data_IF_488902895852
#
_entry.id   IF_488902895852
#
_cell.length_a   1.000
_cell.length_b   1.000
_cell.length_c   1.000
_cell.angle_alpha   90.00
_cell.angle_beta   90.00
_cell.angle_gamma   90.00
#
_symmetry.space_group_name_H-M   'P 1'
#
loop_
_entity.id
_entity.type
_entity.pdbx_description
1 polymer ?
#
# COMPACT_ATOMS: atom_id res chain seq x y z
N UNK A 1 10.64 -16.36 4.82
CA UNK A 1 9.72 -15.11 4.44
C UNK A 1 8.47 -15.49 4.48
N UNK A 2 7.12 -14.23 4.46
CA UNK A 2 6.04 -14.54 4.26
C UNK A 2 5.64 -15.20 2.95
N UNK A 3 6.73 -14.35 2.02
CA UNK A 3 6.01 -14.62 0.36
C UNK A 3 6.17 -16.31 0.28
N UNK A 4 7.02 -17.26 0.96
CA UNK A 4 7.68 -18.35 0.94
C UNK A 4 6.44 -19.25 1.85
N UNK A 5 5.53 -18.74 2.95
CA UNK A 5 4.21 -19.38 3.14
C UNK A 5 3.45 -19.66 2.29
N UNK A 6 3.23 -18.95 0.90
CA UNK A 6 2.28 -19.09 -0.04
C UNK A 6 1.94 -20.59 -0.54
N UNK A 7 1.61 -20.60 -1.07
CA UNK A 7 1.53 -22.41 -1.70
C UNK A 7 2.21 -22.19 -3.63
N UNK A 8 2.71 -22.99 -3.91
CA UNK A 8 3.22 -23.46 -4.97
C UNK A 8 4.34 -22.17 -5.35
N UNK A 9 4.89 -21.46 -4.37
CA UNK A 9 5.82 -20.17 -4.71
C UNK A 9 4.81 -19.17 -5.00
N UNK A 10 3.51 -19.17 -5.37
CA UNK A 10 3.02 -18.15 -5.39
C UNK A 10 2.89 -16.32 -4.97
N UNK A 11 3.72 -16.28 -3.76
CA UNK A 11 4.38 -15.51 -3.25
C UNK A 11 5.52 -14.93 -3.63
N UNK A 12 5.96 -15.55 -4.70
CA UNK A 12 7.42 -15.42 -4.67
C UNK A 12 7.01 -14.68 -6.45
N UNK A 13 7.91 -12.95 -6.10
CA UNK A 13 7.83 -12.56 -7.43
C UNK A 13 9.10 -13.16 -8.65
N UNK A 14 8.66 -13.56 -9.82
CA UNK A 14 9.31 -13.67 -10.97
C UNK A 14 10.73 -12.68 -10.84
N UNK A 15 11.84 -13.27 -10.95
CA UNK A 15 13.35 -12.49 -10.64
C UNK A 15 13.52 -12.27 -9.13
N UNK A 16 13.41 -12.82 -8.24
CA UNK A 16 12.99 -12.10 -6.50
C UNK A 16 13.81 -13.55 -6.42
N UNK A 17 14.81 -14.06 -6.49
CA UNK A 17 15.29 -15.37 -6.51
C UNK A 17 15.84 -15.43 -4.41
N UNK A 18 16.08 -13.98 -3.91
CA UNK A 18 16.50 -13.37 -2.64
C UNK A 18 16.22 -14.75 -1.88
N UNK A 19 16.89 -15.04 -0.53
CA UNK A 19 16.83 -15.63 0.76
C UNK A 19 16.58 -14.66 1.77
N UNK A 20 16.06 -15.05 2.99
CA UNK A 20 16.32 -14.18 4.39
C UNK A 20 17.53 -13.87 4.89
N UNK A 21 18.48 -14.51 4.29
CA UNK A 21 20.30 -14.52 4.12
C UNK A 21 20.88 -13.31 3.16
N UNK A 22 20.41 -13.14 2.44
CA UNK A 22 20.68 -12.43 1.31
C UNK A 22 19.76 -11.14 1.62
N UNK A 23 19.07 -10.55 2.57
CA UNK A 23 18.39 -9.33 3.10
C UNK A 23 19.19 -8.37 4.40
N UNK A 24 19.47 -7.27 3.91
CA UNK A 24 19.93 -6.46 5.04
C UNK A 24 19.27 -6.61 6.09
N UNK A 25 19.63 -6.27 7.16
CA UNK A 25 18.55 -6.07 7.95
C UNK A 25 17.31 -5.57 8.15
N UNK A 26 17.60 -4.22 7.59
CA UNK A 26 16.77 -2.79 7.34
C UNK A 26 15.57 -3.48 6.44
N UNK A 27 16.09 -4.46 5.18
CA UNK A 27 15.04 -4.78 4.53
C UNK A 27 13.83 -5.73 5.38
N UNK A 28 14.33 -6.43 6.45
CA UNK A 28 13.53 -7.28 7.28
C UNK A 28 12.47 -6.79 8.32
N UNK A 29 11.24 -7.02 8.17
CA UNK A 29 10.34 -6.44 8.84
C UNK A 29 10.42 -7.40 10.59
N UNK A 30 10.67 -6.52 11.54
CA UNK A 30 10.93 -6.57 13.24
C UNK A 30 9.80 -7.77 13.79
N UNK A 31 10.04 -9.12 14.14
CA UNK A 31 9.38 -9.79 14.48
C UNK A 31 8.87 -9.66 15.92
N UNK A 32 9.66 -8.66 17.03
CA UNK A 32 9.39 -8.06 17.99
C UNK A 32 9.09 -6.64 17.91
N UNK A 33 7.69 -6.13 19.32
CA UNK A 33 7.64 -4.90 19.03
C UNK A 33 9.02 -4.03 19.45
N UNK A 34 10.40 -4.17 20.35
CA UNK A 34 11.23 -3.88 20.55
C UNK A 34 11.87 -3.39 19.63
N UNK A 35 12.32 -4.56 18.56
CA UNK A 35 13.28 -4.65 17.07
C UNK A 35 12.07 -3.21 16.35
N UNK A 36 10.99 -3.41 16.28
CA UNK A 36 10.07 -2.17 15.80
C UNK A 36 10.58 -0.89 16.22
N UNK A 37 10.08 -0.74 17.66
CA UNK A 37 10.74 0.50 18.34
C UNK A 37 12.49 1.23 17.35
N UNK A 38 12.88 0.20 17.72
CA UNK A 38 14.77 0.66 16.85
C UNK A 38 14.15 0.75 14.95
N UNK A 39 13.91 -0.31 14.40
CA UNK A 39 13.63 -0.28 13.12
C UNK A 39 12.91 1.06 12.58
N UNK A 40 11.71 1.69 13.20
CA UNK A 40 10.87 2.39 12.31
C UNK A 40 10.70 3.83 14.00
N UNK A 41 10.63 4.78 12.88
CA UNK A 41 10.54 6.14 13.43
C UNK A 41 9.03 6.67 13.44
N UNK A 42 8.88 7.25 14.31
CA UNK A 42 7.30 8.25 13.61
C UNK A 42 8.39 9.71 14.00
N UNK A 43 8.01 11.03 12.83
CA UNK A 43 8.38 12.20 13.68
C UNK A 43 7.23 12.90 12.69
N UNK A 44 6.95 14.32 12.94
CA UNK A 44 6.46 15.34 11.82
C UNK A 44 7.16 15.52 10.91
N UNK A 45 6.07 15.89 9.71
CA UNK A 45 6.75 16.34 8.68
C UNK A 45 7.48 17.85 8.79
N UNK A 46 8.59 18.32 8.30
CA UNK A 46 9.04 19.49 8.10
C UNK A 46 7.98 20.11 7.37
N UNK A 47 7.01 19.80 6.18
CA UNK A 47 6.19 20.69 5.61
C UNK A 47 5.20 20.13 5.53
N UNK A 48 3.96 20.45 6.15
CA UNK A 48 2.72 19.95 6.16
C UNK A 48 2.20 20.86 5.46
N UNK A 49 1.38 20.25 4.35
CA UNK A 49 0.48 20.71 3.54
C UNK A 49 -0.90 20.49 4.23
N UNK A 50 -1.01 19.11 4.66
CA UNK A 50 -2.44 18.83 4.86
C UNK A 50 -2.31 18.68 6.41
N UNK A 51 -2.71 20.13 7.25
CA UNK A 51 -3.15 20.00 9.10
C UNK A 51 -3.07 18.26 9.47
N UNK A 52 -4.38 17.61 8.95
CA UNK A 52 -4.81 16.06 9.28
C UNK A 52 -3.52 15.75 9.50
N UNK A 53 -2.63 15.53 8.38
CA UNK A 53 -1.29 14.63 8.64
C UNK A 53 -0.25 15.06 8.70
N UNK A 54 0.37 15.28 9.80
CA UNK A 54 1.35 15.58 10.65
C UNK A 54 2.58 15.06 10.53
N UNK A 55 2.12 13.45 10.32
CA UNK A 55 3.50 12.44 10.60
C UNK A 55 3.88 12.02 9.69
N UNK A 56 4.49 11.69 9.95
CA UNK A 56 5.20 10.58 8.60
C UNK A 56 6.31 9.27 9.43
N UNK A 57 6.14 7.85 9.00
CA UNK A 57 6.99 6.63 9.35
C UNK A 57 8.19 6.94 8.59
N UNK A 58 9.37 6.74 9.35
CA UNK A 58 10.81 7.05 8.51
C UNK A 58 10.97 5.66 9.18
N UNK A 59 12.43 4.92 8.46
CA UNK A 59 13.11 3.73 8.96
C UNK A 59 14.86 4.26 8.67
N UNK A 60 15.93 3.73 8.90
CA UNK A 60 16.96 4.46 9.09
C UNK A 60 18.15 2.98 8.02
N UNK A 61 18.26 2.52 7.18
CA UNK A 61 19.25 1.80 6.61
C UNK A 61 20.62 1.17 7.58
N UNK A 62 20.96 2.23 7.93
CA UNK A 62 22.25 2.21 8.88
C UNK A 62 21.64 3.23 10.40
N UNK A 63 21.77 2.43 11.55
CA UNK A 63 21.68 2.95 12.97
C UNK A 63 22.52 4.46 12.78
N UNK A 64 23.77 4.61 12.24
CA UNK A 64 24.16 5.80 12.04
C UNK A 64 23.62 6.71 10.31
N UNK A 65 22.98 6.53 10.08
CA UNK A 65 22.81 7.15 8.80
C UNK A 65 21.81 8.58 9.06
N UNK A 66 22.43 9.96 8.74
CA UNK A 66 21.45 10.67 8.54
C UNK A 66 20.13 10.60 7.88
N UNK A 67 20.36 10.03 6.58
CA UNK A 67 19.25 9.61 5.65
C UNK A 67 18.42 8.62 6.08
N UNK A 68 17.23 9.06 6.24
CA UNK A 68 15.97 8.40 6.58
C UNK A 68 15.07 8.19 5.19
N UNK A 69 14.48 7.00 5.51
CA UNK A 69 13.38 6.82 4.03
C UNK A 69 12.06 6.28 4.43
N UNK A 70 10.96 6.78 4.08
CA UNK A 70 9.91 6.00 3.87
C UNK A 70 9.46 5.04 3.98
N UNK A 71 8.74 4.15 5.21
CA UNK A 71 8.23 3.09 5.48
C UNK A 71 7.59 2.48 4.32
N UNK A 72 7.70 1.64 3.33
CA UNK A 72 7.19 0.74 2.40
C UNK A 72 7.11 -0.68 2.70
N UNK A 73 6.14 -1.28 2.77
CA UNK A 73 5.80 -2.79 3.40
C UNK A 73 5.25 -3.45 2.33
N UNK A 74 5.65 -4.49 2.12
CA UNK A 74 5.17 -5.22 1.37
C UNK A 74 3.88 -6.39 1.35
N UNK A 75 2.85 -6.52 1.26
CA UNK A 75 1.87 -6.94 1.51
C UNK A 75 1.26 -7.85 -0.06
N UNK A 76 0.98 -9.11 0.49
CA UNK A 76 0.40 -10.40 -0.52
C UNK A 76 -1.07 -10.73 0.06
N UNK A 77 -1.98 -10.79 -1.10
CA UNK A 77 -3.22 -12.03 -0.72
C UNK A 77 -3.95 -11.63 -2.28
N UNK A 78 -5.47 -12.37 -2.18
CA UNK A 78 -6.44 -12.90 -3.32
C UNK A 78 -7.09 -11.39 -3.17
N UNK A 79 -7.25 -10.38 -4.58
CA UNK A 79 -8.07 -9.26 -4.32
C UNK A 79 -9.44 -9.97 -4.01
N UNK A 80 -10.17 -9.21 -3.19
CA UNK A 80 -11.91 -9.26 -2.86
C UNK A 80 -12.54 -8.31 -3.21
N UNK A 81 -12.01 -7.01 -3.57
CA UNK A 81 -13.00 -6.03 -3.82
C UNK A 81 -11.74 -4.37 -4.25
N UNK A 82 -12.09 -3.95 -5.30
CA UNK A 82 -10.55 -2.92 -5.76
C UNK A 82 -12.02 -1.67 -6.52
N UNK A 83 -11.30 -0.60 -6.07
CA UNK A 83 -11.56 1.13 -7.02
C UNK A 83 -10.23 1.28 -7.22
N UNK A 84 -9.23 1.27 -8.23
CA UNK A 84 -8.19 1.26 -8.68
C UNK A 84 -8.16 2.64 -9.58
N UNK A 85 -9.77 2.92 -10.19
CA UNK A 85 -9.38 4.17 -10.79
C UNK A 85 -8.97 5.16 -10.83
N UNK A 86 -8.58 6.02 -11.65
CA UNK A 86 -7.56 7.25 -11.40
C UNK A 86 -7.89 8.37 -10.21
N UNK A 87 -9.34 8.58 -10.60
CA UNK A 87 -10.24 9.34 -9.59
C UNK A 87 -11.24 8.68 -8.76
N UNK A 88 -10.56 7.14 -8.41
CA UNK A 88 -11.33 6.19 -7.33
C UNK A 88 -12.84 6.61 -6.95
N UNK A 89 -13.27 6.57 -6.09
CA UNK A 89 -15.17 6.90 -5.72
C UNK A 89 -15.14 8.43 -5.77
N UNK A 90 -13.91 8.81 -6.92
CA UNK A 90 -14.31 10.87 -6.65
C UNK A 90 -15.89 11.35 -7.89
N UNK A 91 -17.06 11.76 -7.46
CA UNK A 91 -18.39 11.97 -8.23
C UNK A 91 -18.18 13.65 -8.89
N UNK A 92 -16.59 14.03 -9.24
CA UNK A 92 -16.65 15.25 -10.21
C UNK A 92 -16.81 16.18 -9.25
N UNK A 93 -17.54 16.43 -8.15
CA UNK A 93 -17.79 17.56 -7.25
C UNK A 93 -16.52 18.02 -6.52
N UNK A 94 -16.36 19.48 -6.57
CA UNK A 94 -14.81 20.12 -5.30
C UNK A 94 -15.05 19.62 -3.96
N UNK A 95 -16.33 19.50 -3.28
CA UNK A 95 -17.26 18.84 -2.20
C UNK A 95 -16.30 17.87 -1.86
N UNK A 96 -16.38 16.91 -2.56
CA UNK A 96 -15.82 15.04 -2.57
C UNK A 96 -14.26 15.31 -3.05
N UNK A 97 -13.81 15.90 -3.31
CA UNK A 97 -12.61 15.78 -3.35
C UNK A 97 -11.42 15.23 -2.51
N UNK A 98 -11.92 15.95 -1.00
CA UNK A 98 -10.83 15.58 0.45
C UNK A 98 -10.42 14.03 0.89
N UNK A 99 -12.56 13.72 0.28
CA UNK A 99 -12.69 11.90 0.59
C UNK A 99 -12.65 10.88 -0.51
N UNK A 100 -12.16 11.62 -1.30
CA UNK A 100 -11.88 10.59 -2.65
C UNK A 100 -10.64 9.47 -2.39
N UNK A 101 -10.58 8.89 -2.51
CA UNK A 101 -9.99 7.44 -2.51
C UNK A 101 -10.13 6.42 -3.31
N UNK A 102 -8.97 6.03 -3.99
CA UNK A 102 -8.74 4.29 -4.24
C UNK A 102 -8.82 3.80 -3.05
N UNK A 103 -9.29 2.30 -3.47
CA UNK A 103 -9.04 1.08 -2.51
C UNK A 103 -9.10 -0.14 -2.79
N UNK A 104 -8.23 -0.85 -2.36
CA UNK A 104 -7.99 -2.07 -2.17
C UNK A 104 -8.22 -3.26 -1.02
N UNK A 105 -8.85 -4.11 -1.38
CA UNK A 105 -9.42 -4.89 -0.12
C UNK A 105 -8.79 -6.17 -0.66
N UNK A 106 -7.61 -7.20 0.04
CA UNK A 106 -7.27 -8.72 0.42
C UNK A 106 -7.98 -9.37 1.38
N UNK A 107 -8.13 -10.20 0.64
CA UNK A 107 -8.28 -11.98 1.62
C UNK A 107 -7.79 -12.97 1.38
N UNK A 108 -7.81 -14.01 2.72
CA UNK A 108 -6.67 -15.20 2.27
C UNK A 108 -6.65 -16.29 1.00
N UNK A 109 -7.70 -15.88 0.42
CA UNK A 109 -8.19 -16.84 -0.30
C UNK A 109 -8.16 -18.67 0.30
N UNK A 110 -8.41 -18.67 1.47
CA UNK A 110 -8.22 -19.93 2.12
C UNK A 110 -6.38 -20.50 2.94
N UNK A 111 -5.40 -19.45 2.45
CA UNK A 111 -4.56 -19.15 2.99
C UNK A 111 -3.85 -19.15 4.42
N UNK A 112 -4.87 -18.99 5.51
CA UNK A 112 -4.35 -18.11 6.59
C UNK A 112 -3.22 -17.58 7.47
N UNK A 113 -2.55 -18.86 7.43
CA UNK A 113 -1.51 -18.82 7.38
C UNK A 113 -0.54 -17.14 7.41
N UNK A 114 0.15 -17.52 5.99
CA UNK A 114 0.46 -16.40 5.43
C UNK A 114 0.28 -15.30 5.66
N UNK A 115 -1.52 -15.44 5.45
CA UNK A 115 -2.35 -13.36 5.78
C UNK A 115 -2.17 -13.10 6.82
N UNK A 116 -2.38 -14.01 8.14
CA UNK A 116 -2.80 -13.24 9.23
C UNK A 116 -1.34 -13.02 10.08
N UNK A 117 0.08 -13.60 9.20
CA UNK A 117 0.93 -12.57 9.85
C UNK A 117 1.27 -11.41 9.23
N UNK A 118 0.98 -11.29 8.43
CA UNK A 118 0.66 -9.83 7.66
C UNK A 118 0.07 -8.92 8.51
N UNK A 119 -1.10 -9.69 9.04
CA UNK A 119 -1.89 -8.79 9.70
C UNK A 119 -1.28 -8.39 10.70
N UNK A 120 -1.02 -9.42 11.89
CA UNK A 120 -0.21 -9.23 12.84
C UNK A 120 1.03 -8.05 12.64
N UNK A 121 1.91 -7.87 11.54
CA UNK A 121 2.90 -6.98 11.34
C UNK A 121 1.77 -5.79 11.12
N UNK A 122 0.54 -5.53 10.35
CA UNK A 122 0.38 -4.23 10.48
C UNK A 122 -0.45 -3.91 11.67
N UNK A 123 -1.06 -4.51 12.63
CA UNK A 123 -1.37 -4.30 13.69
C UNK A 123 -0.25 -3.92 14.50
N UNK A 124 1.10 -4.49 14.80
CA UNK A 124 2.24 -3.88 15.72
C UNK A 124 2.74 -2.55 15.10
N UNK A 125 2.69 -2.46 13.90
CA UNK A 125 2.98 -1.08 13.03
C UNK A 125 1.87 0.19 13.80
N UNK A 126 0.85 -0.21 14.18
CA UNK A 126 -0.43 0.47 13.97
C UNK A 126 -0.19 0.74 15.37
N UNK A 127 0.20 -0.31 16.48
CA UNK A 127 -0.01 -0.53 17.84
C UNK A 127 1.64 0.55 18.54
N UNK A 128 2.72 0.82 17.43
CA UNK A 128 3.74 1.23 17.66
C UNK A 128 3.15 2.44 17.46
N UNK A 129 2.75 3.14 16.52
CA UNK A 129 2.05 4.26 16.14
C UNK A 129 1.28 5.09 17.48
N UNK A 130 0.45 4.38 17.82
CA UNK A 130 -0.68 4.72 19.02
C UNK A 130 0.23 5.30 20.14
N UNK A 131 1.26 3.86 20.79
CA UNK A 131 1.75 4.27 21.39
C UNK A 131 2.50 5.57 21.50
N UNK A 132 3.68 5.78 20.52
CA UNK A 132 4.55 6.89 20.52
C UNK A 132 3.37 8.13 20.55
N UNK A 133 2.49 8.39 19.62
CA UNK A 133 1.67 9.12 19.49
C UNK A 133 0.81 9.70 21.09
N UNK A 134 0.06 8.54 21.61
CA UNK A 134 -0.93 8.58 22.60
C UNK A 134 -0.24 8.21 23.90
N UNK A 135 0.28 7.43 24.15
CA UNK A 135 0.94 6.91 25.00
C UNK A 135 0.39 5.19 25.26
N UNK A 136 -0.92 4.88 24.38
CA UNK A 136 -1.56 3.48 24.82
C UNK A 136 -1.92 2.89 23.55
N UNK A 137 -2.27 1.77 23.78
CA UNK A 137 -2.45 0.50 22.14
C UNK A 137 -4.13 1.37 21.74
N UNK A 138 -3.94 1.09 20.60
CA UNK A 138 -5.38 1.58 19.60
C UNK A 138 -6.52 0.54 20.35
N UNK A 139 -7.73 0.73 20.75
CA UNK A 139 -9.20 0.00 21.28
C UNK A 139 -9.34 -0.94 20.15
N UNK A 140 -9.57 -0.55 19.10
CA UNK A 140 -9.79 -1.63 17.95
C UNK A 140 -8.51 -2.62 16.96
N UNK A 141 -8.96 -3.65 16.99
CA UNK A 141 -8.38 -4.41 16.36
C UNK A 141 -8.42 -4.58 14.32
N UNK A 142 -7.42 -4.76 13.76
CA UNK A 142 -7.88 -5.14 12.37
C UNK A 142 -8.72 -6.23 11.94
N UNK A 143 -10.04 -6.46 11.52
CA UNK A 143 -10.25 -7.90 11.16
C UNK A 143 -9.47 -8.65 10.42
N UNK A 144 -9.08 -9.87 10.78
CA UNK A 144 -8.46 -11.19 10.99
C UNK A 144 -8.74 -11.46 9.16
N UNK A 145 -9.98 -11.40 8.74
CA UNK A 145 -10.41 -12.03 7.64
C UNK A 145 -10.34 -11.12 6.23
N UNK A 146 -9.72 -10.04 6.42
CA UNK A 146 -8.88 -9.08 4.91
C UNK A 146 -8.14 -7.70 5.43
N UNK A 147 -7.60 -7.64 4.13
CA UNK A 147 -6.48 -6.30 4.73
C UNK A 147 -7.34 -5.27 3.69
N UNK A 148 -7.23 -3.84 4.85
CA UNK A 148 -7.76 -2.64 3.65
C UNK A 148 -6.86 -1.67 3.23
N UNK A 149 -6.58 -1.14 1.63
CA UNK A 149 -5.69 -0.47 1.43
C UNK A 149 -6.40 0.67 1.53
N UNK A 150 -6.26 2.02 1.20
CA UNK A 150 -6.58 3.09 0.68
C UNK A 150 -5.61 4.15 0.30
N UNK A 151 -5.64 4.97 -0.87
CA UNK A 151 -5.04 5.71 -1.27
C UNK A 151 -5.77 7.07 -1.53
N UNK A 152 -5.57 8.31 -1.21
CA UNK A 152 -6.27 9.43 -1.47
C UNK A 152 -5.92 9.76 -2.94
N UNK A 153 -6.75 10.19 -3.45
CA UNK A 153 -6.47 10.36 -5.30
C UNK A 153 -6.42 11.93 -5.49
N UNK A 154 -6.47 12.93 -4.07
CA UNK A 154 -6.37 13.71 -4.63
C UNK A 154 -5.56 14.65 -3.31
N UNK A 155 -4.93 16.17 -3.72
CA UNK A 155 -3.71 16.25 -2.84
C UNK A 155 -3.88 17.98 -2.48
N UNK A 156 -4.39 18.49 -1.45
CA UNK A 156 -4.60 20.21 -1.33
C UNK A 156 -3.80 21.16 -1.61
N UNK A 157 -3.90 21.68 -2.87
CA UNK A 157 -2.81 22.72 -2.79
C UNK A 157 -2.43 23.36 -1.70
N UNK A 158 -1.37 24.40 -1.60
CA UNK A 158 -0.93 24.96 -0.71
C UNK A 158 -0.58 26.18 -1.30
N UNK A 159 -1.33 27.40 -0.69
CA UNK A 159 -0.65 28.99 -1.36
C UNK A 159 0.40 29.22 -0.57
N UNK A 160 0.93 28.34 0.36
CA UNK A 160 1.86 28.92 0.94
C UNK A 160 3.43 28.49 0.19
N UNK A 161 3.29 27.56 -0.72
CA UNK A 161 4.34 27.06 -1.63
C UNK A 161 5.07 28.37 -2.85
N UNK A 162 5.20 29.57 -2.41
CA UNK A 162 5.87 30.71 -2.89
C UNK A 162 7.61 30.37 -2.47
N UNK A 163 7.99 29.06 -2.44
CA UNK A 163 9.47 28.72 -2.75
C UNK A 163 9.62 27.94 -4.06
N UNK A 164 10.28 28.92 -4.99
CA UNK A 164 10.47 28.41 -6.05
C UNK A 164 11.32 26.88 -5.96
N UNK A 165 11.69 26.33 -5.08
CA UNK A 165 11.88 25.09 -4.69
C UNK A 165 11.52 23.86 -5.01
N UNK A 166 10.09 24.51 -4.05
CA UNK A 166 9.00 23.20 -4.44
C UNK A 166 7.99 23.09 -5.70
N UNK A 167 8.03 24.22 -6.24
CA UNK A 167 7.73 24.28 -8.11
C UNK A 167 8.54 23.23 -8.50
N UNK A 168 9.88 23.34 -8.41
CA UNK A 168 10.86 22.55 -9.52
C UNK A 168 10.68 20.58 -8.59
N UNK A 169 10.20 20.32 -7.92
CA UNK A 169 9.75 18.94 -7.33
C UNK A 169 8.64 18.37 -7.68
N UNK A 170 7.69 19.93 -7.40
CA UNK A 170 6.59 19.34 -7.90
C UNK A 170 6.27 19.13 -9.95
N UNK A 171 7.29 20.07 -10.44
CA UNK A 171 7.08 20.05 -11.87
C UNK A 171 7.68 18.74 -12.42
N UNK A 172 9.31 18.39 -11.78
CA UNK A 172 9.45 16.69 -12.25
C UNK A 172 8.68 15.71 -12.05
N UNK A 173 7.78 16.07 -11.15
CA UNK A 173 6.97 14.80 -11.11
C UNK A 173 5.95 15.18 -11.85
N UNK A 174 5.63 16.26 -11.94
CA UNK A 174 4.55 16.78 -13.01
C UNK A 174 4.80 16.75 -14.14
N UNK A 175 6.09 16.76 -15.06
CA UNK A 175 6.49 15.89 -16.29
C UNK A 175 6.39 14.95 -16.59
N UNK A 176 6.79 13.95 -15.64
CA UNK A 176 6.61 12.58 -15.58
C UNK A 176 4.93 11.75 -15.14
N UNK A 177 4.03 12.96 -14.54
CA UNK A 177 2.68 12.63 -14.15
C UNK A 177 1.81 12.92 -15.28
N UNK A 178 2.14 14.00 -16.07
CA UNK A 178 1.30 14.51 -16.45
C UNK A 178 0.99 13.56 -18.18
N UNK A 179 2.30 12.94 -18.10
CA UNK A 179 2.40 12.03 -19.62
C UNK A 179 1.26 10.58 -19.60
N UNK A 180 1.15 10.41 -17.85
CA UNK A 180 0.23 9.23 -17.58
C UNK A 180 -1.09 9.60 -16.82
N UNK A 181 -1.61 10.67 -17.05
CA UNK A 181 -3.28 11.01 -16.42
C UNK A 181 -3.88 10.79 -17.52
N UNK A 182 -4.94 9.70 -17.28
CA UNK A 182 -5.78 9.39 -18.89
C UNK A 182 -7.19 10.17 -18.61
N UNK A 183 -6.73 10.97 -19.85
CA UNK A 183 -7.55 11.85 -20.88
C UNK A 183 -8.61 11.71 -20.91
N UNK A 184 -8.39 10.53 -21.22
CA UNK A 184 -9.68 9.53 -21.57
C UNK A 184 -11.17 9.45 -20.33
N UNK A 185 -10.97 9.37 -19.00
CA UNK A 185 -11.94 9.67 -18.17
C UNK A 185 -12.32 10.72 -17.59
N UNK A 186 -13.80 10.59 -18.72
CA UNK A 186 -14.39 11.77 -18.38
C UNK A 186 -14.60 12.59 -16.95
N UNK A 187 -14.42 12.39 -15.67
CA UNK A 187 -14.05 13.36 -14.81
C UNK A 187 -12.47 13.90 -15.10
N UNK A 188 -11.67 14.26 -16.40
CA UNK A 188 -10.82 14.53 -16.39
C UNK A 188 -10.56 15.94 -15.97
N UNK A 189 -12.47 16.80 -17.14
CA UNK A 189 -12.35 18.27 -17.04
C UNK A 189 -13.02 18.63 -15.84
N UNK A 190 -13.66 17.91 -14.99
CA UNK A 190 -13.96 18.01 -13.45
C UNK A 190 -13.09 18.22 -12.68
N UNK A 191 -12.05 17.45 -13.00
CA UNK A 191 -10.59 17.52 -12.19
C UNK A 191 -9.89 19.18 -12.37
N UNK A 192 -9.76 19.45 -13.63
CA UNK A 192 -9.09 20.58 -14.14
C UNK A 192 -9.46 21.65 -13.29
N UNK A 193 -10.62 21.51 -13.77
CA UNK A 193 -12.09 23.12 -12.93
C UNK A 193 -11.57 22.62 -11.21
N UNK A 194 -11.33 22.27 -10.60
CA UNK A 194 -10.72 22.12 -9.07
C UNK A 194 -9.15 22.10 -8.70
N UNK A 195 -8.55 22.04 -10.28
CA UNK A 195 -6.92 22.18 -9.53
C UNK A 195 -6.53 23.26 -9.07
N UNK A 196 -6.96 24.38 -8.75
CA UNK A 196 -6.46 25.56 -8.25
C UNK A 196 -6.64 25.17 -6.51
N UNK A 197 -7.22 24.42 -5.75
CA UNK A 197 -7.15 24.07 -4.69
C UNK A 197 -6.90 22.37 -4.66
N UNK A 198 -7.46 21.44 -5.20
CA UNK A 198 -7.28 20.15 -5.26
C UNK A 198 -6.21 19.55 -6.27
N UNK A 199 -5.17 19.24 -6.29
CA UNK A 199 -4.45 18.20 -7.62
C UNK A 199 -4.72 16.74 -7.45
N UNK A 200 -5.06 16.10 -8.48
CA UNK A 200 -4.97 14.55 -8.90
C UNK A 200 -3.38 14.48 -8.60
N UNK A 201 -3.35 13.06 -7.58
CA UNK A 201 -2.08 12.42 -7.50
C UNK A 201 -2.22 11.58 -8.64
N UNK A 202 -0.88 11.47 -8.92
CA UNK A 202 -0.18 10.66 -10.07
C UNK A 202 -1.10 9.16 -9.98
N UNK A 203 -1.56 8.56 -11.21
CA UNK A 203 -2.11 7.44 -11.43
C UNK A 203 -1.16 6.59 -10.57
N UNK A 204 -2.14 5.61 -10.21
CA UNK A 204 -1.30 4.39 -9.34
C UNK A 204 -0.65 3.41 -10.09
N UNK A 205 0.49 3.39 -10.08
CA UNK A 205 1.41 2.08 -10.86
C UNK A 205 0.67 0.89 -10.53
N UNK A 206 0.46 0.13 -11.42
CA UNK A 206 0.39 -1.09 -11.41
C UNK A 206 0.49 -1.70 -12.65
N UNK A 207 0.88 -3.60 -12.26
CA UNK A 207 2.17 -3.96 -13.43
C UNK A 207 2.31 -5.83 -12.90
N UNK A 208 2.46 -6.19 -13.69
CA UNK A 208 2.99 -7.73 -13.97
C UNK A 208 4.64 -7.83 -13.77
N UNK A 209 5.25 -8.64 -13.30
CA UNK A 209 6.56 -9.02 -13.38
C UNK A 209 6.55 -9.54 -14.58
N UNK A 210 7.64 -9.73 -15.38
CA UNK A 210 8.00 -10.72 -16.73
C UNK A 210 9.41 -11.04 -16.26
N UNK A 211 9.42 -12.53 -16.94
CA UNK A 211 10.89 -13.27 -16.55
C UNK A 211 12.05 -12.72 -16.86
N UNK A 212 11.89 -11.53 -17.65
CA UNK A 212 13.35 -10.46 -18.17
C UNK A 212 13.49 -9.80 -16.52
N UNK A 213 12.68 -10.01 -15.48
CA UNK A 213 13.08 -8.98 -14.09
C UNK A 213 12.21 -7.58 -14.46
N UNK A 214 11.62 -7.51 -15.89
CA UNK A 214 10.99 -5.78 -15.91
C UNK A 214 9.34 -6.16 -15.71
N UNK A 215 8.84 -5.13 -15.08
CA UNK A 215 7.50 -5.20 -14.81
C UNK A 215 7.03 -4.13 -15.92
N UNK A 216 6.05 -4.98 -16.71
CA UNK A 216 5.01 -4.53 -17.67
C UNK A 216 3.94 -3.85 -16.75
N UNK A 217 3.73 -2.65 -17.40
CA UNK A 217 2.65 -1.73 -16.78
C UNK A 217 1.35 -2.16 -17.62
N UNK A 218 0.28 -2.39 -16.16
CA UNK A 218 -1.25 -3.06 -16.87
C UNK A 218 -2.26 -1.98 -16.46
N UNK A 219 -3.14 -1.99 -17.03
CA UNK A 219 -4.31 -1.16 -16.60
C UNK A 219 -5.48 -1.81 -15.71
N UNK A 220 -5.83 -0.79 -14.69
CA UNK A 220 -6.21 -0.89 -13.31
C UNK A 220 -7.48 -2.33 -13.75
N UNK A 221 -8.33 -2.12 -14.71
CA UNK A 221 -9.22 -2.80 -15.46
C UNK A 221 -8.86 -3.97 -15.50
N UNK A 222 -7.65 -4.64 -15.91
CA UNK A 222 -7.06 -5.81 -16.25
C UNK A 222 -7.33 -6.65 -15.08
N UNK A 223 -6.77 -6.19 -13.55
CA UNK A 223 -7.44 -6.59 -12.40
C UNK A 223 -8.62 -7.28 -12.07
N UNK A 224 -9.13 -8.37 -11.09
CA UNK A 224 -10.00 -8.68 -10.81
C UNK A 224 -10.34 -9.48 -9.51
N UNK A 225 -11.74 -9.82 -9.02
CA UNK A 225 -11.45 -10.18 -7.94
C UNK A 225 -11.19 -11.76 -7.75
N UNK A 226 -10.52 -12.47 -7.03
CA UNK A 226 -9.83 -13.88 -7.28
C UNK A 226 -8.26 -13.51 -7.63
N UNK A 227 -7.98 -12.73 -8.42
CA UNK A 227 -6.07 -12.26 -8.63
C UNK A 227 -5.16 -12.34 -7.10
N UNK A 228 -4.58 -13.03 -7.33
CA UNK A 228 -3.66 -12.64 -6.36
C UNK A 228 -2.03 -11.67 -6.54
N UNK A 229 -1.97 -10.53 -5.80
CA UNK A 229 -1.23 -9.59 -5.78
C UNK A 229 -0.12 -9.63 -4.71
N UNK A 230 0.88 -8.45 -5.15
CA UNK A 230 1.85 -8.33 -4.13
C UNK A 230 1.55 -6.72 -4.63
N UNK A 231 1.55 -6.40 -3.27
CA UNK A 231 1.29 -4.59 -2.94
C UNK A 231 2.41 -3.85 -2.03
N UNK A 232 2.75 -2.91 -2.55
CA UNK A 232 3.54 -2.46 -1.62
C UNK A 232 2.29 -0.77 -0.77
N UNK A 233 2.97 -0.81 0.41
CA UNK A 233 2.22 0.44 0.92
C UNK A 233 2.56 0.92 2.24
N UNK A 234 2.69 2.29 2.11
CA UNK A 234 3.25 2.97 2.89
C UNK A 234 2.33 3.55 4.29
N UNK A 235 2.37 3.94 5.34
CA UNK A 235 1.44 4.05 6.51
C UNK A 235 1.06 5.44 6.42
N UNK A 236 -0.59 5.48 6.50
CA UNK A 236 -1.19 7.08 6.14
C UNK A 236 -1.93 7.01 7.62
N UNK A 237 -0.37 8.37 8.22
CA UNK A 237 -1.58 8.85 9.76
C UNK A 237 -2.34 10.55 9.35
N UNK A 238 -3.14 9.87 9.66
CA UNK A 238 -4.15 11.13 10.19
C UNK A 238 -4.29 11.89 11.34
N UNK A 239 -4.30 13.04 12.07
CA UNK A 239 -4.33 13.23 13.13
C UNK A 239 -5.50 14.22 13.60
N UNK A 240 -6.21 14.06 14.55
CA UNK A 240 -7.38 15.03 14.59
C UNK A 240 -7.65 14.86 16.13
N UNK A 241 -7.49 16.44 16.28
CA UNK A 241 -7.30 16.96 17.46
C UNK A 241 -8.51 17.40 18.42
N UNK A 242 -9.36 16.50 19.73
CA UNK A 242 -10.32 17.17 19.73
C UNK A 242 -10.05 17.41 21.40
N UNK A 243 -10.00 19.05 21.72
CA UNK A 243 -9.37 19.53 22.72
C UNK A 243 -7.99 19.00 23.06
N UNK A 244 -7.95 18.65 24.34
CA UNK A 244 -6.48 18.39 24.91
C UNK A 244 -5.68 17.33 24.44
N UNK A 245 -6.46 16.46 23.99
CA UNK A 245 -6.00 14.95 23.42
C UNK A 245 -6.50 14.68 22.15
N UNK A 246 -5.46 14.46 21.41
CA UNK A 246 -5.36 13.99 19.60
C UNK A 246 -5.70 12.79 19.60
N UNK A 247 -6.23 11.77 18.64
CA UNK A 247 -6.35 10.81 17.88
C UNK A 247 -5.66 9.94 16.54
N UNK A 248 -4.90 9.72 17.35
CA UNK A 248 -4.27 9.03 15.48
C UNK A 248 -5.06 8.20 14.81
N UNK A 249 -5.13 8.43 13.47
CA UNK A 249 -5.88 7.27 12.90
C UNK A 249 -5.04 7.03 11.64
N UNK A 250 -4.44 5.39 11.94
CA UNK A 250 -3.52 4.86 10.96
C UNK A 250 -4.36 4.39 9.77
N UNK A 251 -3.56 4.32 8.84
CA UNK A 251 -4.29 3.77 7.21
C UNK A 251 -3.01 3.26 6.38
N UNK A 252 -3.19 2.10 5.65
CA UNK A 252 -2.17 2.01 4.86
C UNK A 252 -2.78 2.23 3.71
N UNK A 253 -2.00 2.65 3.37
CA UNK A 253 -1.69 3.68 1.59
C UNK A 253 -1.46 2.82 0.40
N UNK A 254 -1.98 2.39 -0.51
CA UNK A 254 -1.30 2.16 -1.71
C UNK A 254 0.34 2.49 -2.22
N UNK A 255 1.13 2.06 -3.09
CA UNK A 255 1.68 2.70 -3.93
C UNK A 255 1.84 1.97 -4.48
N UNK A 256 2.05 1.29 -5.25
CA UNK A 256 1.90 0.01 -6.33
C UNK A 256 0.99 -1.19 -5.86
N UNK A 257 0.62 -1.98 -6.89
CA UNK A 257 0.02 -3.29 -7.22
C UNK A 257 0.74 -4.13 -8.16
N UNK A 258 1.07 -5.11 -7.83
CA UNK A 258 1.73 -5.94 -8.85
C UNK A 258 0.40 -7.50 -9.11
N UNK A 259 0.45 -7.56 -10.17
CA UNK A 259 -0.69 -8.81 -10.65
C UNK A 259 0.81 -10.20 -10.59
N UNK A 260 0.71 -11.06 -9.54
CA UNK A 260 1.56 -12.36 -9.64
C UNK A 260 0.77 -13.06 -10.43
N UNK A 261 -0.64 -13.73 -9.96
CA UNK A 261 -1.17 -14.86 -10.73
C UNK A 261 -2.58 -14.14 -11.05
N UNK A 262 -3.24 -14.66 -12.32
CA UNK A 262 -4.83 -14.47 -12.29
C UNK A 262 -5.63 -15.25 -11.38
N UNK A 263 -7.02 -15.00 -11.31
CA UNK A 263 -7.97 -15.91 -10.89
C UNK A 263 -8.31 -17.35 -11.63
N UNK A 264 -7.45 -17.15 -12.65
CA UNK A 264 -7.68 -18.18 -13.79
C UNK A 264 -6.17 -19.49 -13.39
N UNK A 265 -5.47 -18.29 -13.59
CA UNK A 265 -4.32 -19.68 -12.70
C UNK A 265 -3.88 -19.54 -12.14
N UNK A 266 -4.98 -19.31 -10.89
CA UNK A 266 -4.64 -20.28 -9.06
C UNK A 266 -5.61 -21.09 -8.87
N UNK A 267 -6.92 -21.20 -10.03
CA UNK A 267 -7.93 -21.92 -10.34
C UNK A 267 -7.47 -23.42 -10.69
N UNK A 268 -6.46 -23.09 -11.65
CA UNK A 268 -5.87 -24.26 -12.37
C UNK A 268 -4.54 -25.31 -11.62
N UNK A 269 -3.76 -24.46 -10.65
CA UNK A 269 -2.69 -25.13 -9.64
C UNK A 269 -3.62 -25.17 -8.64
N UNK A 270 -4.97 -24.84 -7.95
CA UNK A 270 -5.94 -25.82 -7.20
C UNK A 270 -6.64 -27.00 -7.74
N UNK A 271 -6.81 -26.95 -8.96
CA UNK A 271 -7.81 -28.37 -9.42
C UNK A 271 -7.15 -29.48 -10.03
N UNK A 272 -5.64 -29.51 -9.86
CA UNK A 272 -4.53 -30.45 -10.28
C UNK A 272 -4.38 -31.53 -8.78
N UNK A 273 -4.34 -30.57 -7.96
CA UNK A 273 -4.01 -31.10 -6.21
C UNK A 273 -5.41 -31.70 -6.04
N UNK A 274 -6.48 -31.84 -6.62
CA UNK A 274 -7.76 -32.12 -5.83
C UNK A 274 -7.89 -33.80 -6.39
N UNK A 275 -7.39 -33.92 -7.83
CA UNK A 275 -6.60 -35.51 -8.32
C UNK A 275 -5.81 -36.00 -7.77
N UNK A 276 -5.39 -36.34 -6.85
CA UNK A 276 -4.28 -37.66 -6.32
C UNK A 276 -5.44 -38.63 -5.89
N UNK A 277 -5.07 -39.20 -7.17
CA UNK A 277 -6.04 -40.65 -7.70
C UNK A 277 -5.86 -41.56 -5.89
N UNK A 278 -7.30 -41.86 -5.48
CA UNK A 278 -7.42 -42.43 -4.48
C UNK A 278 -6.90 -43.69 -5.07
N UNK A 279 -5.82 -44.15 -3.82
CA UNK A 279 -5.08 -45.49 -4.59
C UNK A 279 -5.63 -46.03 -3.42
N UNK A 280 -6.40 -46.99 -4.20
CA UNK A 280 -7.55 -48.53 -3.56
C UNK A 280 -6.28 -49.30 -3.21
N UNK A 281 -6.01 -49.39 -1.97
CA UNK A 281 -4.89 -50.48 -1.49
C UNK A 281 -5.63 -51.94 -1.57
N UNK A 282 -6.12 -52.20 -2.46
CA UNK A 282 -6.49 -53.59 -2.93
C UNK A 282 -5.45 -54.74 -2.40
N UNK A 283 -5.29 -54.99 -0.83
CA UNK A 283 -5.11 -56.55 -0.64
C UNK A 283 -6.18 -57.35 -0.26
#
# INVERSE_FOLDING_TARGET
LVRDLWPDGLGQVVGDDRQLEDLEPWQVFPHSMEDLFRWMYITRRSMVFDRTRPFEVLHAPMANSNTKYSVVMRMQGFVKKMNLSTYGNWNGLEKGAPGAIQMLILESGGHDEPFHAQIDALERVRSLVFRQLTGHDPADRLPRDKIYFQRRVFQKVSVCAICPSTLLSNRQASEEAEVAIDITDHRYIDAQEIAKHWVARPPLPIGAPLDTGVCKKLHHLVLSPGDFVDVAVSVDIAYFRNGARGTPRVQFSLEHVLLLASADDVQTVRTERTQVPHVTDDC
#
